data_IF_410580387311
#
_entry.id   IF_410580387311
#
_cell.length_a   1.000
_cell.length_b   1.000
_cell.length_c   1.000
_cell.angle_alpha   90.00
_cell.angle_beta   90.00
_cell.angle_gamma   90.00
#
_symmetry.space_group_name_H-M   'P 1'
#
loop_
_entity.id
_entity.type
_entity.pdbx_description
1 polymer ?
#
# COMPACT_ATOMS: atom_id res chain seq x y z
N UNK A 1 -6.47 36.57 -10.07
CA UNK A 1 -6.72 35.65 -9.86
C UNK A 1 -5.80 35.09 -8.60
N UNK A 2 -6.39 34.65 -7.54
CA UNK A 2 -6.47 35.43 -6.31
C UNK A 2 -5.36 34.29 -5.61
N UNK A 3 -4.60 35.13 -5.07
CA UNK A 3 -3.36 34.94 -3.84
C UNK A 3 -4.19 33.78 -2.83
N UNK A 4 -5.53 34.13 -2.55
CA UNK A 4 -6.51 33.42 -1.26
C UNK A 4 -7.01 32.17 -1.68
N UNK A 5 -7.20 32.14 -3.15
CA UNK A 5 -7.09 30.43 -3.16
C UNK A 5 -5.92 29.61 -3.56
N UNK A 6 -4.98 29.73 -3.08
CA UNK A 6 -3.39 29.71 -2.85
C UNK A 6 -3.24 28.92 -1.40
N UNK A 7 -3.28 30.39 -0.81
CA UNK A 7 -3.38 30.48 0.71
C UNK A 7 -4.26 29.21 1.26
N UNK A 8 -5.76 28.69 0.59
CA UNK A 8 -6.60 28.02 1.06
C UNK A 8 -6.28 26.52 0.53
N UNK A 9 -5.71 26.46 -0.78
CA UNK A 9 -4.98 24.97 -1.34
C UNK A 9 -3.80 24.80 -0.16
N UNK A 10 -2.88 25.78 -0.08
CA UNK A 10 -1.61 25.09 1.05
C UNK A 10 -2.47 24.83 2.49
N UNK A 11 -2.76 25.66 3.03
CA UNK A 11 -3.75 25.40 4.20
C UNK A 11 -4.31 23.84 4.48
N UNK A 12 -5.13 23.84 3.29
CA UNK A 12 -5.45 22.39 3.13
C UNK A 12 -4.76 21.69 3.26
N UNK A 13 -3.54 21.36 2.22
CA UNK A 13 -2.49 20.12 2.29
C UNK A 13 -2.10 20.44 3.48
N UNK A 14 -1.69 21.36 4.16
CA UNK A 14 -0.77 21.21 5.22
C UNK A 14 -1.89 21.25 6.58
N UNK A 15 -3.21 21.02 6.31
CA UNK A 15 -4.20 20.78 7.81
C UNK A 15 -4.51 18.92 7.16
N UNK A 16 -4.55 18.53 5.72
CA UNK A 16 -4.37 17.47 5.90
C UNK A 16 -3.56 15.84 6.13
N UNK A 17 -2.08 16.94 5.70
CA UNK A 17 -1.14 15.79 6.32
C UNK A 17 -0.69 16.35 7.75
N UNK A 18 -1.16 16.91 8.66
CA UNK A 18 -1.27 16.64 10.45
C UNK A 18 -1.82 15.59 10.74
N UNK A 19 -2.79 14.96 10.17
CA UNK A 19 -3.01 13.55 11.06
C UNK A 19 -2.64 12.34 10.11
N UNK A 20 -1.67 12.28 10.00
CA UNK A 20 -0.44 11.27 10.01
C UNK A 20 -0.91 9.96 11.31
N UNK A 21 -1.79 9.18 11.42
CA UNK A 21 -1.86 8.82 12.39
C UNK A 21 -0.88 7.90 12.90
N UNK A 22 0.02 8.73 14.37
CA UNK A 22 0.72 8.52 14.95
C UNK A 22 0.44 6.53 15.40
N UNK A 23 1.08 6.05 14.86
CA UNK A 23 1.00 4.32 15.47
C UNK A 23 1.18 4.32 16.16
N UNK A 24 -0.04 4.50 17.50
CA UNK A 24 -0.17 3.96 19.16
C UNK A 24 0.35 2.68 19.36
N UNK A 25 1.37 2.75 19.49
CA UNK A 25 2.16 1.65 20.27
C UNK A 25 0.95 0.63 21.36
N UNK A 26 -0.56 0.33 21.16
CA UNK A 26 -1.48 -0.11 21.68
C UNK A 26 -1.79 -1.74 20.65
N UNK A 27 -2.17 -2.71 21.79
CA UNK A 27 -2.68 -4.33 21.58
C UNK A 27 -3.40 -4.73 20.40
N UNK A 28 -3.47 -3.39 19.35
CA UNK A 28 -4.14 -3.51 18.19
C UNK A 28 -3.04 -3.65 17.32
N UNK A 29 -1.66 -2.83 17.27
CA UNK A 29 -0.48 -3.43 16.71
C UNK A 29 0.42 -4.47 16.23
N UNK A 30 -0.14 -5.44 17.80
CA UNK A 30 0.26 -6.71 17.71
C UNK A 30 -0.94 -7.75 16.64
N UNK A 31 -1.87 -7.48 16.85
CA UNK A 31 -3.12 -8.14 16.66
C UNK A 31 -2.89 -7.81 14.77
N UNK A 32 -2.71 -6.79 14.62
CA UNK A 32 -2.46 -5.85 12.98
C UNK A 32 -1.20 -7.15 12.24
N UNK A 33 -0.58 -7.13 13.18
CA UNK A 33 1.09 -7.72 12.83
C UNK A 33 0.63 -9.25 12.28
N UNK A 34 -0.29 -10.05 13.04
CA UNK A 34 -0.21 -11.10 13.13
C UNK A 34 -1.80 -11.59 11.72
N UNK A 35 -2.40 -10.64 11.90
CA UNK A 35 -3.35 -10.46 11.07
C UNK A 35 -2.64 -10.01 9.26
N UNK A 36 -1.82 -9.17 9.78
CA UNK A 36 -0.75 -8.72 8.66
C UNK A 36 -0.23 -10.17 7.66
N UNK A 37 0.15 -11.33 8.40
CA UNK A 37 0.77 -12.02 8.50
C UNK A 37 -0.25 -13.39 7.72
N UNK A 38 -1.31 -13.35 8.22
CA UNK A 38 -2.31 -14.57 8.50
C UNK A 38 -2.63 -14.03 7.08
N UNK A 39 -3.58 -13.11 6.98
CA UNK A 39 -3.60 -12.65 5.19
C UNK A 39 -2.79 -12.69 3.85
N UNK A 40 -1.63 -12.27 4.49
CA UNK A 40 -0.33 -12.69 3.20
C UNK A 40 -0.65 -13.85 3.04
N UNK A 41 -0.45 -14.23 3.81
CA UNK A 41 -0.50 -16.40 3.58
C UNK A 41 -1.42 -16.58 2.82
N UNK A 42 -2.47 -16.11 3.45
CA UNK A 42 -3.88 -16.41 2.74
C UNK A 42 -4.15 -16.19 1.23
N UNK A 43 -3.69 -15.39 1.17
CA UNK A 43 -3.40 -14.18 -0.25
C UNK A 43 -2.68 -14.94 -1.17
N UNK A 44 -1.84 -15.49 -0.73
CA UNK A 44 -0.54 -16.13 -1.74
C UNK A 44 -1.79 -17.46 -1.56
N UNK A 45 -1.10 -18.34 -0.91
CA UNK A 45 -1.69 -19.69 -0.81
C UNK A 45 -3.20 -20.05 -1.23
N UNK A 46 -4.50 -19.14 -1.85
CA UNK A 46 -5.90 -19.21 -2.03
C UNK A 46 -5.95 -18.62 -3.49
N UNK A 47 -4.72 -17.39 -3.53
CA UNK A 47 -5.28 -16.48 -5.19
C UNK A 47 -4.34 -17.70 -5.89
N UNK A 48 -3.34 -18.66 -5.70
CA UNK A 48 -2.52 -19.02 -6.63
C UNK A 48 -3.23 -20.04 -7.94
N UNK A 49 -3.69 -19.26 -8.73
CA UNK A 49 -4.21 -20.26 -9.60
C UNK A 49 -3.06 -19.74 -10.46
N UNK A 50 -2.34 -20.79 -11.05
CA UNK A 50 -1.24 -20.66 -12.36
C UNK A 50 -1.41 -19.65 -13.57
N UNK A 51 -2.92 -19.53 -13.79
CA UNK A 51 -3.85 -18.60 -15.15
C UNK A 51 -3.44 -16.89 -14.49
N UNK A 52 -3.46 -16.65 -13.22
CA UNK A 52 -3.41 -15.50 -12.47
C UNK A 52 -1.91 -15.17 -12.46
N UNK A 53 -1.03 -14.82 -13.48
CA UNK A 53 0.28 -14.33 -13.47
C UNK A 53 0.23 -12.90 -12.21
N UNK A 54 -0.25 -12.80 -11.51
CA UNK A 54 -0.55 -11.90 -10.54
C UNK A 54 0.52 -11.87 -8.66
N UNK A 55 0.88 -11.19 -8.71
CA UNK A 55 1.76 -11.64 -7.50
C UNK A 55 1.05 -10.01 -6.47
N UNK A 56 0.08 -10.52 -5.19
CA UNK A 56 -0.51 -9.77 -4.77
C UNK A 56 0.50 -9.93 -3.41
N UNK A 57 0.74 -8.67 -3.17
CA UNK A 57 1.20 -8.09 -1.78
C UNK A 57 0.96 -7.26 -1.14
N UNK A 58 0.41 -7.60 1.03
CA UNK A 58 -0.06 -7.12 1.61
C UNK A 58 0.88 -5.97 2.40
N UNK A 59 0.60 -4.70 1.99
CA UNK A 59 1.86 -3.34 2.73
C UNK A 59 1.46 -3.74 4.06
N UNK A 60 0.21 -3.18 4.59
CA UNK A 60 -0.13 -2.49 5.64
C UNK A 60 -1.53 -2.99 6.03
N UNK A 61 -1.79 -3.64 7.13
CA UNK A 61 -2.94 -3.66 7.83
C UNK A 61 -3.34 -2.51 8.98
N UNK A 62 -4.08 -1.94 8.95
CA UNK A 62 -4.79 -0.78 9.89
C UNK A 62 -6.49 -1.53 10.44
N UNK A 63 -6.01 -1.43 11.37
CA UNK A 63 -7.46 -1.87 12.65
C UNK A 63 -8.14 -1.01 13.21
N UNK A 64 -9.44 -0.58 13.23
CA UNK A 64 -10.56 0.27 14.12
C UNK A 64 -9.48 -0.24 15.60
N UNK A 65 -9.91 0.81 16.51
CA UNK A 65 -10.03 1.12 18.01
C UNK A 65 -10.95 -0.51 18.61
N UNK A 66 -12.03 -0.78 18.14
CA UNK A 66 -13.16 -1.36 18.15
C UNK A 66 -13.07 -2.93 17.31
N UNK A 67 -11.57 -3.03 16.62
CA UNK A 67 -11.57 -4.33 16.27
C UNK A 67 -12.43 -5.21 14.96
N UNK A 68 -13.53 -4.07 14.93
CA UNK A 68 -14.76 -4.69 13.91
C UNK A 68 -14.10 -4.17 12.27
N UNK A 69 -14.17 -3.63 11.97
CA UNK A 69 -13.21 -3.38 10.80
C UNK A 69 -11.83 -3.08 10.49
N UNK A 70 -11.29 -3.53 9.58
CA UNK A 70 -9.73 -3.25 8.84
C UNK A 70 -9.58 -2.80 7.57
N UNK A 71 -8.57 -1.86 6.91
CA UNK A 71 -8.27 -1.70 6.01
C UNK A 71 -7.13 -2.52 5.82
N UNK A 72 -6.97 -3.12 4.47
CA UNK A 72 -5.96 -3.48 4.09
C UNK A 72 -5.33 -3.17 2.57
N UNK A 73 -4.18 -2.60 2.99
CA UNK A 73 -3.38 -1.27 1.72
C UNK A 73 -2.32 -3.14 1.48
N UNK A 74 -3.07 -2.84 -0.07
CA UNK A 74 -1.89 -3.85 -1.04
C UNK A 74 -1.37 -3.62 -2.38
N UNK A 75 -0.30 -3.87 -2.69
CA UNK A 75 0.04 -3.83 -4.26
C UNK A 75 0.04 -4.79 -4.49
N UNK A 76 0.01 -4.77 -5.96
CA UNK A 76 -0.54 -5.77 -7.03
C UNK A 76 0.48 -5.53 -8.34
N UNK A 77 1.79 -6.34 -8.17
CA UNK A 77 2.60 -6.62 -9.62
C UNK A 77 2.10 -7.17 -10.62
N UNK A 78 1.98 -6.31 -11.68
CA UNK A 78 1.02 -6.38 -12.82
C UNK A 78 2.32 -6.94 -13.83
N UNK A 79 2.79 -8.00 -14.02
CA UNK A 79 4.40 -8.38 -14.43
C UNK A 79 4.09 -8.77 -16.24
N UNK A 80 2.79 -9.38 -16.12
CA UNK A 80 2.11 -10.81 -17.09
C UNK A 80 0.61 -10.53 -17.38
N UNK A 81 0.00 -9.92 -16.59
CA UNK A 81 -1.64 -9.72 -16.55
C UNK A 81 -2.29 -8.95 -17.37
N UNK A 82 -3.18 -9.55 -18.01
CA UNK A 82 -4.29 -8.85 -18.62
C UNK A 82 -5.34 -8.10 -18.00
N UNK A 83 -5.68 -8.20 -16.29
CA UNK A 83 -6.04 -8.10 -15.63
C UNK A 83 -5.94 -6.76 -15.12
N UNK A 84 -6.65 -5.39 -15.75
CA UNK A 84 -6.46 -4.32 -14.51
C UNK A 84 -6.36 -4.27 -13.04
N UNK A 85 -5.81 -3.53 -12.12
CA UNK A 85 -5.78 -3.62 -10.42
C UNK A 85 -6.86 -3.37 -10.11
N UNK A 86 -8.00 -2.53 -10.37
CA UNK A 86 -9.37 -2.68 -10.02
C UNK A 86 -10.12 -4.16 -10.58
N UNK A 87 -10.07 -4.40 -11.56
CA UNK A 87 -10.75 -6.31 -11.33
C UNK A 87 -10.25 -6.83 -10.49
N UNK A 88 -8.89 -6.91 -10.10
CA UNK A 88 -8.21 -7.56 -8.99
C UNK A 88 -8.77 -7.57 -7.96
N UNK A 89 -9.10 -6.02 -8.15
CA UNK A 89 -9.89 -5.77 -6.87
C UNK A 89 -10.94 -6.03 -6.04
N UNK A 90 -11.88 -5.92 -7.43
CA UNK A 90 -13.27 -6.56 -7.52
C UNK A 90 -13.21 -7.89 -7.06
N UNK A 91 -12.28 -8.74 -7.42
CA UNK A 91 -12.38 -9.92 -7.29
C UNK A 91 -11.69 -10.19 -5.72
N UNK A 92 -10.92 -9.53 -5.17
CA UNK A 92 -9.82 -9.51 -3.40
C UNK A 92 -11.60 -9.20 -2.93
N UNK A 93 -12.48 -8.13 -3.10
CA UNK A 93 -13.72 -7.53 -2.52
C UNK A 93 -14.65 -8.63 -2.43
N UNK A 94 -14.87 -9.68 -3.52
CA UNK A 94 -15.80 -10.71 -4.01
C UNK A 94 -15.23 -11.88 -2.86
N UNK A 95 -14.02 -12.23 -2.85
CA UNK A 95 -13.57 -13.27 -2.59
C UNK A 95 -12.98 -13.06 -0.59
N UNK A 96 -13.41 -11.45 -0.02
CA UNK A 96 -13.20 -11.00 1.25
C UNK A 96 -14.27 -12.07 2.42
N UNK A 97 -15.24 -12.30 2.30
CA UNK A 97 -15.81 -13.10 3.10
C UNK A 97 -15.40 -14.43 3.32
N UNK A 98 -14.60 -14.95 1.92
CA UNK A 98 -13.55 -16.73 2.19
C UNK A 98 -12.76 -16.50 2.81
N UNK A 99 -11.88 -15.16 2.58
CA UNK A 99 -10.32 -14.79 3.42
C UNK A 99 -11.15 -14.83 4.62
N UNK A 100 -11.63 -14.38 5.23
CA UNK A 100 -12.60 -13.40 6.56
C UNK A 100 -12.80 -15.32 7.29
N UNK A 101 -13.40 -16.55 6.48
CA UNK A 101 -13.57 -17.30 7.02
C UNK A 101 -11.90 -18.33 7.56
N UNK A 102 -11.26 -18.36 6.25
CA UNK A 102 -10.04 -18.70 6.37
C UNK A 102 -8.82 -18.06 7.75
N UNK A 103 -9.62 -16.79 7.67
CA UNK A 103 -8.84 -16.07 9.19
C UNK A 103 -9.75 -16.77 10.46
N UNK A 104 -10.77 -16.79 10.27
CA UNK A 104 -10.96 -17.53 11.66
C UNK A 104 -10.78 -18.61 12.03
N UNK A 105 -10.30 -19.46 10.83
CA UNK A 105 -9.43 -21.24 11.39
C UNK A 105 -7.86 -20.72 11.99
N UNK A 106 -7.28 -19.69 11.17
CA UNK A 106 -5.78 -19.00 11.61
C UNK A 106 -6.00 -18.54 12.52
N UNK A 107 -6.10 -17.63 12.74
CA UNK A 107 -5.94 -16.38 13.79
C UNK A 107 -6.70 -16.75 15.05
N UNK A 108 -6.41 -17.00 16.17
CA UNK A 108 -7.08 -17.31 17.70
C UNK A 108 -8.01 -15.51 18.03
N UNK A 109 -9.19 -15.06 17.22
CA UNK A 109 -9.81 -14.19 17.78
C UNK A 109 -11.06 -13.97 18.16
N UNK A 110 -11.74 -13.28 18.93
CA UNK A 110 -13.39 -13.55 19.12
C UNK A 110 -13.78 -13.03 17.92
N UNK A 111 -13.73 -12.09 17.26
CA UNK A 111 -14.09 -11.30 16.59
C UNK A 111 -13.40 -11.14 15.24
N UNK A 112 -13.55 -11.83 13.88
CA UNK A 112 -12.82 -11.28 12.69
C UNK A 112 -13.41 -10.04 12.10
N UNK A 113 -12.01 -9.00 11.98
CA UNK A 113 -12.68 -8.08 11.63
C UNK A 113 -13.05 -7.91 10.07
N UNK A 114 -14.01 -7.57 9.44
CA UNK A 114 -14.67 -6.74 7.98
C UNK A 114 -13.26 -6.41 7.34
N UNK A 115 -12.77 -7.07 6.62
CA UNK A 115 -11.82 -7.03 5.51
C UNK A 115 -11.77 -5.81 4.27
N UNK A 116 -11.39 -4.87 4.45
CA UNK A 116 -11.82 -3.47 3.78
C UNK A 116 -10.51 -3.41 2.75
N UNK A 117 -10.57 -4.14 1.56
CA UNK A 117 -8.98 -4.40 0.25
C UNK A 117 -9.03 -2.52 -0.17
N UNK A 118 -8.01 -1.87 -0.20
CA UNK A 118 -7.90 -0.80 -0.76
C UNK A 118 -6.08 -1.02 -1.95
N UNK A 119 -6.25 -0.41 -2.36
CA UNK A 119 -5.07 -0.84 -3.33
C UNK A 119 -4.37 0.72 -3.14
N UNK A 120 -2.94 0.68 -3.23
CA UNK A 120 -2.14 1.50 -2.79
C UNK A 120 -1.01 1.78 -3.63
N UNK A 121 -0.52 2.54 -4.83
CA UNK A 121 0.14 2.77 -5.71
C UNK A 121 1.44 3.25 -5.10
N UNK A 122 1.11 3.82 -3.94
CA UNK A 122 2.49 4.66 -3.08
C UNK A 122 3.38 3.87 -3.12
N UNK A 123 3.89 2.91 -3.20
CA UNK A 123 5.23 2.05 -3.55
C UNK A 123 6.15 2.49 -4.84
N UNK A 124 4.86 2.27 -5.98
CA UNK A 124 4.93 2.42 -7.52
C UNK A 124 5.69 3.93 -7.71
N UNK A 125 4.78 4.57 -6.85
CA UNK A 125 5.48 6.24 -7.53
C UNK A 125 6.47 6.63 -6.47
N UNK A 126 6.54 5.82 -5.42
CA UNK A 126 7.87 5.95 -4.83
C UNK A 126 9.17 5.61 -5.49
N UNK A 127 9.18 4.52 -6.12
CA UNK A 127 10.45 3.99 -6.88
C UNK A 127 10.54 5.28 -7.85
N UNK A 128 9.47 5.37 -8.99
CA UNK A 128 9.71 5.99 -9.62
C UNK A 128 10.29 7.69 -9.52
N UNK A 129 9.82 8.00 -8.31
CA UNK A 129 10.44 9.47 -7.86
C UNK A 129 12.18 9.35 -7.75
N UNK A 130 12.37 8.42 -6.71
CA UNK A 130 13.80 7.68 -6.50
C UNK A 130 14.68 7.37 -7.63
N UNK A 131 14.12 6.51 -9.09
CA UNK A 131 14.87 6.84 -9.97
C UNK A 131 14.94 8.21 -10.88
N UNK A 132 14.37 9.23 -10.86
CA UNK A 132 14.27 9.84 -11.40
C UNK A 132 15.47 11.22 -10.59
N UNK A 133 15.45 10.85 -9.39
CA UNK A 133 16.26 11.77 -8.25
C UNK A 133 17.76 11.21 -9.05
N UNK A 134 18.07 9.68 -9.02
CA UNK A 134 19.20 9.01 -8.94
C UNK A 134 19.88 9.73 -10.59
N UNK A 135 18.52 9.45 -11.79
CA UNK A 135 19.63 10.00 -12.61
C UNK A 135 19.93 11.25 -12.71
N UNK A 136 18.98 12.60 -12.36
CA UNK A 136 19.04 13.96 -12.00
C UNK A 136 20.88 14.29 -11.29
N UNK A 137 21.36 13.16 -10.69
CA UNK A 137 22.36 13.14 -9.75
C UNK A 137 23.61 12.64 -10.58
N UNK A 138 23.16 11.77 -11.35
CA UNK A 138 23.91 10.87 -12.21
C UNK A 138 24.21 12.20 -13.59
N UNK A 139 23.72 12.38 -14.39
CA UNK A 139 24.01 13.23 -14.94
C UNK A 139 24.86 14.81 -14.79
N UNK A 140 24.63 15.24 -13.55
CA UNK A 140 24.95 16.41 -12.95
C UNK A 140 26.56 15.64 -12.66
N UNK A 141 26.48 14.64 -12.30
CA UNK A 141 28.27 13.98 -11.93
C UNK A 141 28.89 13.97 -13.32
N UNK A 142 28.53 13.59 -13.94
CA UNK A 142 28.96 13.38 -15.75
C UNK A 142 29.30 15.05 -15.95
N UNK A 143 28.09 15.85 -16.41
CA UNK A 143 28.75 17.37 -16.41
C UNK A 143 29.87 18.18 -15.79
N UNK A 144 30.09 17.56 -14.32
CA UNK A 144 31.24 18.23 -13.47
C UNK A 144 32.60 17.75 -13.65
N UNK A 145 32.52 16.54 -14.30
CA UNK A 145 33.51 15.50 -14.96
C UNK A 145 34.13 16.43 -15.90
N UNK A 146 33.30 16.53 -16.94
CA UNK A 146 33.74 17.32 -18.38
C UNK A 146 33.75 18.75 -18.01
N UNK A 147 33.66 19.45 -17.65
CA UNK A 147 34.14 20.77 -17.11
C UNK A 147 35.25 20.75 -16.31
N UNK A 148 35.73 20.02 -15.69
CA UNK A 148 37.13 20.07 -15.05
C UNK A 148 38.60 18.64 -15.85
N UNK A 149 38.01 18.81 -16.82
CA UNK A 149 38.97 17.98 -17.62
C UNK A 149 39.19 19.22 -18.68
N UNK A 150 38.82 20.24 -19.18
CA UNK A 150 38.38 21.23 -20.00
C UNK A 150 39.36 22.52 -19.45
N UNK A 151 39.86 22.53 -18.43
CA UNK A 151 40.17 23.67 -17.45
C UNK A 151 42.11 23.14 -17.17
#
# INVERSE_FOLDING_TARGET
>A
MDFIKILFIVSFILISWRTRSVLQYNRGFRVSKELQKAISWIICNSLSDPRLKVLITVLEVQISRDFKYSKIYISIFESCTTLSSKDILLILRKSSKYIRFLLSKKVRLRIVPILNFVYDDSLIKGMKISSLINQSFLYKSQKNSLINRDS
#
